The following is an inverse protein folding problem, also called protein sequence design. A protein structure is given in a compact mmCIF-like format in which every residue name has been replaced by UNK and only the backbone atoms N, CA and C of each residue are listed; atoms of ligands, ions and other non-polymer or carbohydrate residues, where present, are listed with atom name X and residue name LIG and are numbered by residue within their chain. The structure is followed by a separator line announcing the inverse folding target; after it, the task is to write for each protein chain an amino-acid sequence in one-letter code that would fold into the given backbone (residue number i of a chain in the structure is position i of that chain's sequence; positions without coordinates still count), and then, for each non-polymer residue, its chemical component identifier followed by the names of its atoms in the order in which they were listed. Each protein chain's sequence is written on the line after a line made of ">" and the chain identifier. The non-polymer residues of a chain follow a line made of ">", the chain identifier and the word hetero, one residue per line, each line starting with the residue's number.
data_IF_828670269018
#
_entry.id   IF_828670269018
#
_cell.length_a   1.000
_cell.length_b   1.000
_cell.length_c   1.000
_cell.angle_alpha   90.00
_cell.angle_beta   90.00
_cell.angle_gamma   90.00
#
_symmetry.space_group_name_H-M   'P 1'
#
loop_
_entity.id
_entity.type
_entity.pdbx_description
1 polymer ?
#
# COMPACT_ATOMS: atom_id res chain seq x y z
N UNK A 1 -1.89 -7.39 -23.18
CA UNK A 1 -2.91 -6.87 -21.99
C UNK A 1 -1.74 -6.12 -20.77
N UNK A 2 -2.68 -5.10 -20.53
CA UNK A 2 -2.27 -4.26 -19.69
C UNK A 2 -1.84 -4.47 -17.81
N UNK A 3 -0.80 -4.11 -17.38
CA UNK A 3 -0.03 -4.03 -16.21
C UNK A 3 -0.22 -2.73 -15.63
N UNK A 4 -0.38 -2.52 -14.42
CA UNK A 4 -0.55 -1.57 -14.07
C UNK A 4 0.32 -1.35 -12.63
N UNK A 5 1.20 0.37 -12.61
CA UNK A 5 1.69 0.81 -11.61
C UNK A 5 1.28 2.42 -11.18
N UNK A 6 1.74 2.63 -9.70
CA UNK A 6 1.13 3.97 -9.28
C UNK A 6 2.84 4.62 -9.19
N UNK A 7 2.58 5.57 -10.15
CA UNK A 7 4.06 6.61 -9.97
C UNK A 7 3.74 7.27 -8.52
N UNK A 8 4.52 6.97 -7.01
CA UNK A 8 4.29 7.06 -5.50
C UNK A 8 5.52 7.54 -5.37
N UNK A 9 5.15 8.61 -4.58
CA UNK A 9 6.04 9.05 -3.53
C UNK A 9 5.79 9.08 -2.51
N UNK A 10 6.51 8.10 -1.23
CA UNK A 10 6.67 8.66 0.06
C UNK A 10 6.77 9.24 1.24
N UNK A 11 5.84 10.08 1.77
CA UNK A 11 6.22 10.92 2.79
C UNK A 11 5.62 9.64 3.71
N UNK A 12 6.97 10.28 4.96
CA UNK A 12 6.73 9.23 6.48
C UNK A 12 6.57 10.47 7.36
N UNK A 13 4.91 10.70 7.85
CA UNK A 13 4.82 11.39 8.99
C UNK A 13 5.44 11.09 10.15
N UNK A 14 6.13 10.00 10.58
CA UNK A 14 6.89 9.32 11.80
C UNK A 14 7.37 7.89 11.49
N UNK A 15 7.83 7.77 11.99
CA UNK A 15 8.89 6.20 11.94
C UNK A 15 8.38 5.35 13.59
N UNK A 16 8.29 6.52 14.30
CA UNK A 16 7.61 6.12 15.65
C UNK A 16 6.59 4.79 15.97
N UNK A 17 6.36 3.61 16.54
CA UNK A 17 5.40 2.86 16.21
C UNK A 17 5.40 2.25 17.38
N UNK A 18 4.10 2.60 17.78
CA UNK A 18 4.14 1.41 19.34
C UNK A 18 3.90 -0.02 19.16
N UNK A 19 3.68 -0.43 17.83
CA UNK A 19 3.80 -2.10 17.81
C UNK A 19 5.22 -2.43 17.55
N UNK A 20 5.79 -3.56 17.62
CA UNK A 20 6.89 -4.62 17.50
C UNK A 20 6.63 -5.65 16.85
N UNK A 21 6.05 -5.67 15.50
CA UNK A 21 6.41 -6.62 14.87
C UNK A 21 7.40 -7.18 14.57
N UNK A 22 7.94 -8.74 14.49
CA UNK A 22 8.92 -9.10 14.40
C UNK A 22 9.75 -9.27 13.15
N UNK A 23 9.19 -8.72 11.84
CA UNK A 23 9.31 -8.75 10.57
C UNK A 23 9.77 -7.46 10.30
N UNK A 24 8.79 -6.26 10.98
CA UNK A 24 9.25 -4.61 10.63
C UNK A 24 10.51 -4.08 10.95
N UNK A 25 10.76 -3.59 8.81
CA UNK A 25 11.89 -3.17 8.85
C UNK A 25 11.76 -1.63 8.90
N UNK A 26 10.92 -1.32 8.98
CA UNK A 26 10.68 0.30 9.25
C UNK A 26 10.40 1.15 10.45
N UNK A 27 9.86 0.86 11.66
CA UNK A 27 9.43 1.54 13.15
C UNK A 27 11.20 1.60 13.71
N UNK A 28 10.58 2.42 14.80
CA UNK A 28 11.71 2.93 15.59
C UNK A 28 10.69 2.88 16.72
N UNK A 29 10.85 3.40 18.23
CA UNK A 29 10.54 3.54 19.44
C UNK A 29 10.13 4.99 19.68
N UNK A 30 8.75 5.05 20.12
CA UNK A 30 8.20 5.92 20.39
C UNK A 30 9.04 7.47 21.19
N UNK A 31 9.84 8.65 20.91
CA UNK A 31 9.93 9.45 21.20
C UNK A 31 12.04 9.33 20.64
N UNK A 32 11.65 8.60 19.86
CA UNK A 32 13.04 8.23 19.07
C UNK A 32 12.92 9.31 17.51
N UNK A 33 12.04 9.66 17.18
CA UNK A 33 11.74 9.73 15.64
C UNK A 33 11.67 11.40 15.60
N UNK A 34 11.97 12.67 14.96
CA UNK A 34 11.33 13.44 14.64
C UNK A 34 10.20 14.03 13.35
N UNK A 35 9.19 14.19 14.26
CA UNK A 35 7.87 14.08 13.39
C UNK A 35 8.06 14.50 11.71
N UNK A 36 7.56 14.47 11.02
CA UNK A 36 7.74 15.05 9.21
C UNK A 36 6.88 16.72 9.64
N UNK A 37 7.39 17.83 9.55
CA UNK A 37 7.25 19.14 9.31
C UNK A 37 6.37 19.25 8.28
N UNK A 38 5.70 20.44 8.47
CA UNK A 38 5.14 20.75 6.79
C UNK A 38 6.04 21.54 5.99
N UNK A 39 6.91 22.41 6.16
CA UNK A 39 7.62 23.46 5.77
C UNK A 39 8.66 21.78 5.02
N UNK A 40 9.26 21.02 5.81
CA UNK A 40 10.15 19.78 5.02
C UNK A 40 8.77 19.14 3.79
N UNK A 41 7.79 18.87 4.29
CA UNK A 41 6.83 17.81 3.56
C UNK A 41 6.88 18.93 2.00
N UNK A 42 6.56 20.37 2.29
CA UNK A 42 6.03 21.32 1.30
C UNK A 42 7.47 21.34 0.53
N UNK A 43 8.77 21.67 1.00
CA UNK A 43 9.77 21.22 0.13
C UNK A 43 10.16 20.26 -0.46
N UNK A 44 9.73 19.08 -0.07
CA UNK A 44 9.67 17.60 -0.93
C UNK A 44 9.08 17.56 -1.54
N UNK A 45 7.47 17.75 -1.54
CA UNK A 45 6.59 17.61 -2.16
C UNK A 45 6.35 18.53 -3.75
N UNK A 46 6.82 19.89 -3.23
CA UNK A 46 7.16 21.08 -4.50
C UNK A 46 8.07 20.32 -5.47
N UNK A 47 9.66 20.00 -5.01
CA UNK A 47 10.47 19.16 -5.78
C UNK A 47 10.24 18.25 -7.09
N UNK A 48 8.80 17.58 -6.51
CA UNK A 48 8.33 16.73 -7.46
C UNK A 48 7.52 17.21 -8.27
N UNK A 49 7.37 18.42 -8.80
CA UNK A 49 6.76 18.51 -9.89
C UNK A 49 7.07 18.93 -10.77
N UNK A 50 6.50 18.30 -11.84
CA UNK A 50 6.93 17.65 -13.36
C UNK A 50 7.97 16.64 -13.75
N UNK A 51 7.52 15.65 -12.49
CA UNK A 51 8.75 14.63 -12.52
C UNK A 51 7.77 12.93 -13.00
N UNK A 52 6.15 13.22 -13.16
CA UNK A 52 5.26 12.56 -13.36
C UNK A 52 4.64 11.74 -12.21
N UNK A 53 5.31 11.79 -11.04
CA UNK A 53 4.88 11.33 -9.99
C UNK A 53 3.21 11.64 -9.70
N UNK A 54 2.36 10.73 -9.37
CA UNK A 54 0.57 11.44 -9.09
C UNK A 54 0.30 11.32 -7.94
N UNK A 55 0.81 10.12 -7.02
CA UNK A 55 0.58 9.83 -5.83
C UNK A 55 1.24 10.14 -4.55
N UNK A 56 1.07 10.80 -3.44
CA UNK A 56 1.78 11.20 -1.96
C UNK A 56 1.09 9.74 -1.38
N UNK A 57 2.01 8.48 -1.05
CA UNK A 57 1.54 8.08 -0.22
C UNK A 57 2.53 8.08 1.30
N UNK A 58 1.43 8.16 2.08
CA UNK A 58 1.17 8.75 3.56
C UNK A 58 1.52 7.66 4.29
N UNK A 59 2.53 7.33 4.36
CA UNK A 59 3.01 5.63 5.23
C UNK A 59 3.58 6.14 7.18
N UNK A 60 2.73 5.61 7.79
CA UNK A 60 3.11 6.01 8.87
C UNK A 60 3.07 5.06 10.36
N UNK A 61 4.44 5.51 11.19
CA UNK A 61 4.01 4.47 12.02
C UNK A 61 2.96 4.36 13.08
N UNK A 62 2.47 3.98 14.00
CA UNK A 62 1.42 3.84 14.84
C UNK A 62 1.41 4.35 16.10
N UNK A 63 0.40 5.51 16.47
CA UNK A 63 0.65 6.03 17.68
C UNK A 63 -0.59 5.41 18.25
N UNK A 64 -0.17 5.19 19.31
CA UNK A 64 -0.98 3.87 20.57
C UNK A 64 -2.56 4.87 20.24
N UNK A 65 -3.62 4.14 20.39
CA UNK A 65 -5.14 4.80 20.31
C UNK A 65 -5.02 5.79 21.66
N UNK A 66 -4.48 5.39 22.66
CA UNK A 66 -5.04 6.15 24.12
C UNK A 66 -3.44 7.26 24.34
N UNK A 67 -2.87 7.13 23.41
CA UNK A 67 -1.83 8.07 23.50
C UNK A 67 -2.48 9.49 23.34
N UNK A 68 -2.11 10.44 24.33
CA UNK A 68 -1.67 11.93 24.48
C UNK A 68 -1.35 12.55 23.14
N UNK A 69 -0.53 11.88 21.82
CA UNK A 69 -0.09 12.56 20.66
C UNK A 69 -1.04 11.75 19.83
N UNK A 70 -1.80 11.00 19.74
CA UNK A 70 -2.78 10.51 18.74
C UNK A 70 -3.53 11.54 17.94
N UNK A 71 -4.16 12.48 18.79
CA UNK A 71 -4.47 13.35 17.68
C UNK A 71 -4.19 14.37 17.28
N UNK A 72 -2.50 14.67 17.69
CA UNK A 72 -1.57 15.36 16.74
C UNK A 72 -0.77 14.74 15.64
N UNK A 73 -0.93 13.32 15.98
CA UNK A 73 -0.42 12.21 14.43
C UNK A 73 -1.34 12.64 13.48
N UNK A 74 -3.15 12.47 14.02
CA UNK A 74 -3.76 12.16 13.04
C UNK A 74 -4.00 13.73 12.41
N UNK A 75 -3.79 15.01 13.17
CA UNK A 75 -3.71 15.83 12.67
C UNK A 75 -2.93 16.29 11.79
N UNK A 76 -1.70 15.51 11.79
CA UNK A 76 -0.44 15.53 10.81
C UNK A 76 -0.43 15.20 9.95
N UNK A 77 -1.29 14.03 9.59
CA UNK A 77 -1.61 12.89 8.65
C UNK A 77 -2.82 13.74 7.18
N UNK A 78 -3.71 14.74 8.34
CA UNK A 78 -4.84 14.99 7.78
C UNK A 78 -3.79 16.52 7.07
N UNK A 79 -2.85 17.50 7.34
CA UNK A 79 -2.19 18.39 7.05
C UNK A 79 -1.31 18.02 5.86
N UNK A 80 -0.43 16.83 5.93
CA UNK A 80 0.32 16.29 4.72
C UNK A 80 -0.42 15.75 3.43
N UNK A 81 -2.05 15.34 4.11
CA UNK A 81 -2.47 14.91 3.05
C UNK A 81 -3.06 16.15 2.32
N UNK A 82 -3.84 17.38 2.94
CA UNK A 82 -4.05 18.55 2.39
C UNK A 82 -3.22 19.44 1.36
N UNK A 83 -1.97 18.95 2.00
CA UNK A 83 -0.74 19.90 1.35
C UNK A 83 -0.15 18.99 -0.10
N UNK A 84 -0.74 18.01 -0.13
CA UNK A 84 -0.31 16.91 -0.93
C UNK A 84 -1.67 17.69 -2.52
N UNK A 85 -2.82 17.67 -2.01
CA UNK A 85 -3.90 18.15 -2.64
C UNK A 85 -3.70 19.24 -3.18
N UNK A 86 -3.43 19.98 -2.24
CA UNK A 86 -2.96 21.62 -2.63
C UNK A 86 -1.73 22.14 -3.79
N UNK A 87 -0.87 21.25 -3.75
CA UNK A 87 0.23 20.92 -4.69
C UNK A 87 0.01 20.44 -5.91
N UNK A 88 -1.05 19.53 -5.62
CA UNK A 88 -1.79 18.78 -7.30
C UNK A 88 -1.65 17.15 -6.88
N UNK A 89 -1.03 17.09 -6.14
CA UNK A 89 -0.64 14.96 -6.08
C UNK A 89 -2.20 14.44 -5.71
N UNK A 90 -2.04 13.06 -5.52
CA UNK A 90 -3.15 12.30 -4.89
C UNK A 90 -2.44 11.87 -3.37
N UNK A 91 -3.17 11.87 -2.96
CA UNK A 91 -3.28 11.51 -1.07
C UNK A 91 -3.56 9.79 -1.42
N UNK A 92 -2.67 9.01 -0.80
CA UNK A 92 -3.44 7.78 -0.46
C UNK A 92 -2.58 7.30 1.37
N UNK A 93 -3.51 7.15 2.43
CA UNK A 93 -3.12 7.05 3.64
C UNK A 93 -2.92 5.22 3.86
N UNK A 94 -1.94 5.00 4.31
CA UNK A 94 -1.73 3.98 5.12
C UNK A 94 -0.79 3.84 6.54
N UNK A 95 -1.60 4.44 7.34
CA UNK A 95 -1.07 4.73 9.08
C UNK A 95 -1.50 3.65 10.07
N UNK A 96 -2.15 2.22 9.90
CA UNK A 96 -2.38 1.46 11.04
C UNK A 96 -3.97 1.50 11.01
N UNK A 97 -4.51 1.28 11.73
CA UNK A 97 -5.57 1.59 12.30
C UNK A 97 -6.26 2.52 12.94
N UNK A 98 -7.33 3.17 12.43
CA UNK A 98 -7.91 4.06 12.83
C UNK A 98 -9.29 3.97 13.78
N UNK A 99 -9.50 4.65 14.37
CA UNK A 99 -11.21 5.00 14.86
C UNK A 99 -12.00 5.33 13.69
N UNK A 100 -13.26 5.18 13.99
CA UNK A 100 -14.40 5.56 12.67
C UNK A 100 -14.17 6.99 12.40
N UNK A 101 -14.19 7.88 13.74
CA UNK A 101 -14.15 8.93 13.40
C UNK A 101 -12.54 9.54 12.64
N UNK A 102 -11.43 9.23 12.71
CA UNK A 102 -10.27 9.58 12.61
C UNK A 102 -10.49 8.88 10.73
N UNK A 103 -10.87 7.63 10.89
CA UNK A 103 -11.15 7.34 9.23
C UNK A 103 -12.21 8.49 8.28
N UNK A 104 -12.98 9.02 9.31
CA UNK A 104 -14.02 10.01 8.21
C UNK A 104 -13.09 11.15 8.33
N UNK A 105 -11.98 11.80 8.93
CA UNK A 105 -11.80 12.90 8.86
C UNK A 105 -10.98 12.26 7.62
N UNK A 106 -10.03 11.30 7.69
CA UNK A 106 -8.73 11.21 6.67
C UNK A 106 -9.58 11.07 5.31
N UNK A 107 -10.75 10.36 5.10
CA UNK A 107 -11.25 10.40 3.94
C UNK A 107 -11.70 11.68 3.06
N UNK A 108 -11.73 12.72 3.48
CA UNK A 108 -11.77 13.81 3.13
C UNK A 108 -10.68 14.58 2.37
N UNK A 109 -9.74 14.22 2.50
CA UNK A 109 -8.39 14.31 2.13
C UNK A 109 -7.49 13.30 1.28
N UNK A 110 -7.78 12.23 0.98
CA UNK A 110 -7.71 10.91 0.49
C UNK A 110 -8.65 10.40 -0.51
N UNK A 111 -7.80 10.55 -1.93
CA UNK A 111 -8.59 9.43 -2.97
C UNK A 111 -8.53 7.96 -2.71
N UNK A 112 -7.58 7.55 -2.11
CA UNK A 112 -7.97 6.24 -1.57
C UNK A 112 -7.16 5.99 -0.19
N UNK A 113 -7.49 4.73 0.43
CA UNK A 113 -6.43 4.75 1.51
C UNK A 113 -6.27 2.99 1.75
N UNK A 114 -5.33 2.74 2.98
CA UNK A 114 -5.00 1.14 2.98
C UNK A 114 -4.50 0.75 4.23
N UNK A 115 -4.71 -0.70 4.66
CA UNK A 115 -4.44 -1.22 5.87
C UNK A 115 -4.31 -2.35 5.40
N UNK A 116 -2.77 -3.12 5.56
CA UNK A 116 -2.79 -4.84 5.35
C UNK A 116 -3.33 -5.95 6.34
N UNK A 117 -4.33 -6.80 5.74
CA UNK A 117 -5.08 -7.52 6.89
C UNK A 117 -3.68 -8.31 7.43
N UNK A 118 -2.87 -8.56 6.74
CA UNK A 118 -1.54 -9.46 6.88
C UNK A 118 -1.65 -11.05 6.53
N UNK A 119 -2.46 -11.49 7.96
CA UNK A 119 -2.94 -13.16 8.00
C UNK A 119 -4.17 -12.79 9.34
N UNK A 120 -5.14 -13.79 9.13
CA UNK A 120 -5.82 -14.48 9.94
C UNK A 120 -5.57 -15.31 10.74
N UNK A 121 -4.31 -15.95 10.29
CA UNK A 121 -4.01 -16.75 11.59
C UNK A 121 -3.89 -15.97 13.13
N UNK A 122 -4.80 -16.64 14.16
CA UNK A 122 -4.55 -16.24 15.32
C UNK A 122 -2.95 -16.48 15.90
N UNK A 123 -2.28 -17.40 15.63
CA UNK A 123 -1.12 -18.19 16.70
C UNK A 123 0.22 -17.01 15.68
N UNK A 124 -0.12 -16.15 14.99
CA UNK A 124 0.83 -15.02 15.10
C UNK A 124 0.92 -14.40 15.99
N UNK A 125 -0.25 -13.73 16.96
CA UNK A 125 0.12 -13.49 18.33
C UNK A 125 0.46 -13.63 19.20
N UNK A 126 0.93 -14.98 19.03
CA UNK A 126 2.03 -15.68 20.10
C UNK A 126 3.52 -16.05 19.41
N UNK A 127 3.60 -15.25 18.55
CA UNK A 127 4.89 -15.40 17.36
C UNK A 127 5.22 -13.82 17.08
N UNK A 128 4.88 -13.78 16.07
CA UNK A 128 5.67 -12.01 14.98
C UNK A 128 4.90 -10.83 15.29
N UNK A 129 3.08 -11.28 15.80
CA UNK A 129 2.55 -10.07 16.45
C UNK A 129 2.61 -9.87 18.08
N UNK A 130 3.68 -11.15 18.89
CA UNK A 130 3.28 -10.73 19.94
C UNK A 130 3.44 -9.43 20.99
N UNK A 131 3.98 -8.34 19.97
CA UNK A 131 4.04 -7.08 20.64
C UNK A 131 3.37 -6.17 20.13
N UNK A 132 2.61 -6.30 19.11
CA UNK A 132 2.04 -5.86 18.54
C UNK A 132 0.05 -5.91 18.15
N UNK A 133 -0.41 -5.40 19.22
CA UNK A 133 -1.54 -5.19 19.62
C UNK A 133 -2.75 -5.08 18.29
N UNK A 134 -2.21 -3.87 17.30
CA UNK A 134 -2.62 -3.35 16.40
C UNK A 134 -3.13 -4.44 14.85
N UNK A 135 -2.25 -5.65 15.21
CA UNK A 135 -2.30 -6.90 14.30
C UNK A 135 -3.28 -7.58 14.65
N UNK A 136 -4.07 -7.58 15.86
CA UNK A 136 -5.38 -8.53 16.11
C UNK A 136 -6.61 -8.24 14.86
N UNK A 137 -6.82 -9.88 14.49
CA UNK A 137 -7.28 -10.11 12.96
C UNK A 137 -8.41 -9.01 13.03
N UNK A 138 -9.13 -9.28 13.99
CA UNK A 138 -10.55 -8.61 13.94
C UNK A 138 -10.47 -7.09 14.20
N UNK A 139 -9.40 -6.26 14.67
CA UNK A 139 -8.99 -5.03 14.72
C UNK A 139 -9.52 -4.75 13.16
N UNK A 140 -8.44 -5.78 12.07
CA UNK A 140 -8.43 -5.26 10.94
C UNK A 140 -9.59 -4.99 10.18
N UNK A 141 -10.29 -7.01 10.64
CA UNK A 141 -11.16 -6.56 9.70
C UNK A 141 -12.33 -5.52 10.02
N UNK A 142 -12.21 -5.34 11.08
CA UNK A 142 -13.17 -3.78 11.91
C UNK A 142 -12.83 -2.73 10.68
N UNK A 143 -11.77 -2.52 10.49
CA UNK A 143 -11.48 -1.28 9.47
C UNK A 143 -11.46 -1.38 8.22
N UNK A 144 -11.49 -2.57 7.50
CA UNK A 144 -12.04 -3.13 6.47
C UNK A 144 -13.69 -3.05 6.11
N UNK A 145 -14.06 -3.19 7.63
CA UNK A 145 -15.82 -3.21 6.95
C UNK A 145 -16.00 -1.29 7.28
N UNK A 146 -15.65 -0.81 8.06
CA UNK A 146 -15.47 0.52 8.09
C UNK A 146 -15.23 1.59 7.14
N UNK A 147 -14.20 1.14 6.36
CA UNK A 147 -13.86 1.88 5.30
C UNK A 147 -14.83 1.25 3.96
N UNK A 148 -15.89 0.30 4.21
CA UNK A 148 -16.40 -0.10 3.66
C UNK A 148 -17.79 0.63 3.41
N UNK A 149 -18.30 0.97 4.66
CA UNK A 149 -19.22 1.69 5.24
C UNK A 149 -19.10 3.27 5.35
N UNK A 150 -17.60 3.87 4.90
CA UNK A 150 -17.42 5.10 4.38
C UNK A 150 -17.24 5.32 2.89
N UNK A 151 -17.37 4.12 2.34
CA UNK A 151 -16.83 4.44 0.67
C UNK A 151 -15.67 4.54 0.70
N UNK A 152 -14.64 4.21 1.35
CA UNK A 152 -13.66 4.60 0.88
C UNK A 152 -12.93 3.79 -0.37
N UNK A 153 -12.07 3.94 -1.26
CA UNK A 153 -11.63 2.86 -2.05
C UNK A 153 -10.47 2.69 -1.08
N UNK A 154 -9.99 1.31 -1.01
CA UNK A 154 -8.92 0.59 -0.04
C UNK A 154 -8.38 -0.45 -0.86
N UNK A 155 -7.25 -0.44 -0.50
CA UNK A 155 -6.18 -1.03 -0.31
C UNK A 155 -6.40 -2.07 0.80
N UNK A 156 -5.91 -3.52 0.62
CA UNK A 156 -5.63 -4.58 1.23
C UNK A 156 -4.66 -5.43 0.92
N UNK A 157 -4.34 -6.30 2.07
CA UNK A 157 -3.33 -7.63 1.36
C UNK A 157 -2.76 -8.29 2.82
N UNK A 158 -2.16 -9.36 2.25
CA UNK A 158 -1.74 -10.74 3.13
C UNK A 158 -0.02 -10.44 3.16
N UNK A 159 0.65 -10.72 4.49
CA UNK A 159 1.63 -10.48 4.18
C UNK A 159 2.34 -12.16 4.22
N UNK A 160 2.82 -12.53 3.04
CA UNK A 160 3.09 -14.09 3.40
C UNK A 160 4.38 -14.53 3.78
N UNK A 161 4.78 -15.45 4.38
CA UNK A 161 5.80 -16.39 5.21
C UNK A 161 6.16 -15.94 6.40
N UNK A 162 5.23 -15.48 6.80
CA UNK A 162 5.30 -14.59 8.85
C UNK A 162 5.37 -15.99 9.60
N UNK A 163 4.89 -17.10 9.31
CA UNK A 163 4.34 -18.21 10.18
C UNK A 163 3.17 -18.87 9.86
N UNK A 164 2.40 -18.27 9.29
CA UNK A 164 0.74 -18.44 8.89
C UNK A 164 0.92 -19.90 7.44
N UNK A 165 -0.36 -20.85 7.82
CA UNK A 165 -0.26 -21.91 6.93
C UNK A 165 -0.68 -21.59 5.41
N UNK A 166 -0.54 -21.93 4.43
CA UNK A 166 -1.46 -22.30 3.20
C UNK A 166 -3.21 -21.58 3.54
N UNK A 167 -3.43 -22.81 4.37
CA UNK A 167 -5.17 -22.79 4.57
C UNK A 167 -5.52 -21.15 5.01
N UNK A 168 -4.33 -20.44 5.93
CA UNK A 168 -4.19 -18.97 6.10
C UNK A 168 -4.94 -18.08 5.31
N UNK A 169 -4.09 -18.25 4.17
CA UNK A 169 -4.22 -17.48 2.97
C UNK A 169 -5.69 -18.40 2.01
N UNK A 170 -6.25 -18.61 2.00
CA UNK A 170 -7.66 -18.96 1.67
C UNK A 170 -8.78 -18.16 2.87
N UNK A 171 -8.29 -18.63 4.21
CA UNK A 171 -9.50 -18.01 4.93
C UNK A 171 -9.27 -16.25 4.82
N UNK A 172 -8.11 -16.30 4.85
CA UNK A 172 -8.04 -14.60 5.01
C UNK A 172 -8.39 -13.81 3.51
N UNK A 173 -8.63 -14.23 2.46
CA UNK A 173 -8.65 -13.89 1.15
C UNK A 173 -10.23 -14.06 1.27
N UNK A 174 -11.00 -14.94 1.37
CA UNK A 174 -12.06 -15.66 1.32
C UNK A 174 -12.97 -14.35 2.52
N UNK A 175 -12.16 -13.90 3.40
CA UNK A 175 -12.87 -13.07 4.60
C UNK A 175 -12.71 -11.46 3.93
N UNK A 176 -11.63 -10.94 2.86
CA UNK A 176 -11.74 -10.11 2.08
C UNK A 176 -12.67 -9.53 1.07
N UNK A 177 -13.04 -11.05 0.12
CA UNK A 177 -13.74 -11.36 -0.64
C UNK A 177 -15.47 -10.97 -0.16
N UNK A 178 -15.30 -11.49 1.16
CA UNK A 178 -17.22 -11.35 1.81
C UNK A 178 -17.36 -10.01 2.22
N UNK A 179 -16.38 -9.27 2.55
CA UNK A 179 -16.14 -8.00 2.84
C UNK A 179 -16.28 -6.77 1.64
N UNK A 180 -15.46 -7.50 0.48
CA UNK A 180 -16.14 -6.45 -0.48
C UNK A 180 -17.21 -6.80 -1.19
N UNK A 181 -17.77 -8.00 -1.19
CA UNK A 181 -19.19 -8.62 -1.91
C UNK A 181 -20.41 -7.32 -0.96
N UNK A 182 -20.63 -7.13 0.17
CA UNK A 182 -20.76 -6.20 1.29
C UNK A 182 -20.69 -5.02 0.85
N UNK A 183 -19.57 -4.67 0.43
CA UNK A 183 -19.43 -2.90 0.50
C UNK A 183 -18.99 -2.47 -1.09
N UNK A 184 -18.69 -2.84 -1.96
CA UNK A 184 -17.39 -2.83 -3.42
C UNK A 184 -16.90 -2.26 -3.05
N UNK A 185 -15.87 -1.44 -1.48
CA UNK A 185 -15.16 -0.94 -1.91
C UNK A 185 -13.46 -1.21 -2.09
N UNK A 186 -13.44 -2.60 -1.86
CA UNK A 186 -11.37 -3.05 -2.09
C UNK A 186 -11.16 -3.24 -3.38
N UNK A 187 -10.41 -1.91 -3.89
CA UNK A 187 -9.82 -1.88 -4.97
C UNK A 187 -8.89 -2.71 -5.67
N UNK A 188 -7.94 -3.22 -4.52
CA UNK A 188 -6.30 -3.59 -4.35
C UNK A 188 -6.39 -4.87 -3.66
N UNK A 189 -5.67 -6.11 -3.72
CA UNK A 189 -5.27 -6.88 -2.94
C UNK A 189 -3.55 -7.14 -2.94
N UNK A 190 -2.77 -6.74 -1.96
CA UNK A 190 -1.48 -7.19 -2.23
C UNK A 190 -1.13 -8.36 -1.90
N UNK A 191 -0.57 -9.00 -2.33
CA UNK A 191 0.23 -10.35 -2.37
C UNK A 191 1.42 -9.81 -1.68
N UNK A 192 2.31 -9.80 -0.86
CA UNK A 192 3.50 -9.46 -0.40
C UNK A 192 4.30 -10.54 0.70
N UNK A 193 5.44 -10.83 -0.72
CA UNK A 193 6.36 -12.08 -0.04
C UNK A 193 7.40 -11.24 1.43
N UNK A 194 6.99 -11.49 2.40
CA UNK A 194 7.95 -11.13 3.79
C UNK A 194 9.50 -11.61 3.07
N UNK A 195 10.11 -10.92 3.18
CA UNK A 195 11.61 -10.43 2.73
C UNK A 195 12.23 -10.27 3.72
N UNK A 196 13.41 -11.00 4.17
CA UNK A 196 14.08 -10.06 5.42
C UNK A 196 14.85 -9.29 5.35
N UNK A 197 14.49 -8.11 6.07
CA UNK A 197 15.35 -6.95 6.16
C UNK A 197 16.47 -7.06 7.05
N UNK A 198 17.28 -5.69 7.21
CA UNK A 198 18.45 -5.09 7.59
C UNK A 198 18.22 -4.68 9.62
N UNK A 199 16.86 -4.23 9.61
CA UNK A 199 16.17 -4.07 10.85
C UNK A 199 15.44 -4.39 11.34
N UNK A 200 15.18 -6.06 11.53
CA UNK A 200 14.20 -6.60 12.00
C UNK A 200 14.63 -7.48 12.89
N UNK A 201 13.41 -7.72 13.46
CA UNK A 201 14.25 -9.05 14.61
C UNK A 201 13.87 -10.56 14.58
N UNK A 202 13.22 -11.05 13.29
CA UNK A 202 13.02 -12.62 12.69
C UNK A 202 13.95 -13.19 12.18
N UNK A 203 14.31 -14.31 13.13
CA UNK A 203 14.99 -14.99 12.31
C UNK A 203 14.44 -15.77 11.68
N UNK A 204 14.71 -16.03 9.99
CA UNK A 204 14.15 -16.70 9.37
C UNK A 204 14.79 -16.58 7.81
N UNK A 205 14.17 -17.67 7.13
CA UNK A 205 14.89 -17.75 5.20
C UNK A 205 13.63 -16.59 4.91
N UNK A 206 12.72 -15.93 4.73
CA UNK A 206 11.39 -15.36 4.15
C UNK A 206 11.01 -16.37 3.52
N UNK A 207 9.87 -15.55 2.56
CA UNK A 207 8.78 -16.29 2.40
C UNK A 207 9.47 -16.91 0.69
N UNK A 208 9.01 -18.70 0.82
CA UNK A 208 9.17 -19.45 -0.41
C UNK A 208 8.89 -18.78 -1.62
N UNK A 209 9.51 -17.99 -2.23
CA UNK A 209 8.99 -16.85 -3.73
C UNK A 209 8.69 -17.77 -4.85
N UNK A 210 9.11 -19.43 -4.85
CA UNK A 210 8.03 -20.11 -5.57
C UNK A 210 6.93 -20.34 -5.53
N UNK A 211 6.35 -20.26 -4.22
CA UNK A 211 5.22 -20.38 -4.22
C UNK A 211 4.49 -19.04 -4.67
N UNK A 212 4.72 -18.07 -4.80
CA UNK A 212 4.17 -16.64 -5.20
C UNK A 212 2.83 -17.00 -6.45
N UNK A 213 3.14 -17.77 -7.53
CA UNK A 213 2.11 -17.83 -8.63
C UNK A 213 1.16 -18.90 -8.22
N UNK A 214 1.21 -20.06 -7.30
CA UNK A 214 0.22 -20.62 -6.45
C UNK A 214 -0.54 -19.36 -6.00
N UNK A 215 0.10 -18.73 -4.92
CA UNK A 215 -0.89 -17.68 -3.85
C UNK A 215 -1.79 -16.73 -4.77
N UNK A 216 -1.58 -16.50 -5.99
CA UNK A 216 -1.92 -15.33 -6.96
C UNK A 216 -2.73 -16.17 -7.49
N UNK A 217 -2.79 -17.10 -7.93
CA UNK A 217 -4.02 -18.56 -9.06
C UNK A 217 -5.55 -18.56 -7.30
N UNK A 218 -4.55 -18.49 -6.20
CA UNK A 218 -5.92 -19.11 -5.11
C UNK A 218 -6.40 -17.78 -5.09
N UNK A 219 -5.75 -16.81 -5.35
CA UNK A 219 -6.48 -15.44 -4.91
C UNK A 219 -7.21 -15.01 -6.25
N UNK A 220 -7.11 -15.26 -7.21
CA UNK A 220 -7.79 -14.90 -8.35
C UNK A 220 -8.89 -15.29 -8.34
N UNK A 221 -9.26 -17.36 -7.77
CA UNK A 221 -10.23 -17.97 -8.12
C UNK A 221 -11.15 -17.10 -6.43
N UNK A 222 -10.65 -16.92 -5.81
CA UNK A 222 -11.55 -16.24 -4.54
C UNK A 222 -11.61 -14.90 -4.36
N UNK A 223 -11.22 -13.97 -4.99
CA UNK A 223 -11.67 -12.34 -4.96
C UNK A 223 -12.26 -12.23 -6.36
N UNK A 224 -13.53 -11.14 -5.72
CA UNK A 224 -14.20 -10.88 -7.34
C UNK A 224 -13.48 -10.12 -8.43
N UNK A 225 -13.84 -9.67 -9.45
CA UNK A 225 -13.00 -9.81 -10.73
C UNK A 225 -12.60 -8.34 -10.76
N UNK A 226 -13.21 -7.36 -9.82
CA UNK A 226 -13.19 -6.21 -9.70
C UNK A 226 -12.07 -5.48 -8.37
N UNK A 227 -11.51 -6.76 -8.17
CA UNK A 227 -10.62 -6.21 -6.82
C UNK A 227 -8.99 -6.87 -8.00
N UNK A 228 -8.42 -6.11 -8.11
CA UNK A 228 -6.88 -6.14 -8.69
C UNK A 228 -5.76 -6.90 -7.74
N UNK A 229 -5.18 -7.80 -8.14
CA UNK A 229 -4.17 -8.52 -7.34
C UNK A 229 -2.89 -7.67 -7.61
N UNK A 230 -2.39 -7.04 -6.91
CA UNK A 230 -1.32 -6.50 -6.97
C UNK A 230 0.19 -7.63 -6.12
N UNK A 231 1.30 -6.88 -6.51
CA UNK A 231 2.46 -7.75 -6.10
C UNK A 231 3.59 -6.63 -6.35
N UNK A 232 4.53 -6.74 -4.99
CA UNK A 232 5.82 -5.72 -5.31
C UNK A 232 6.86 -6.32 -6.27
N UNK A 233 7.32 -5.48 -7.08
CA UNK A 233 8.04 -6.32 -8.10
C UNK A 233 9.72 -6.52 -7.51
N UNK A 234 10.02 -5.01 -6.76
CA UNK A 234 11.40 -5.31 -5.97
C UNK A 234 11.49 -6.38 -4.94
N UNK A 235 10.44 -7.33 -4.65
CA UNK A 235 10.69 -8.75 -3.85
C UNK A 235 10.73 -9.59 -4.75
N UNK A 236 10.76 -9.75 -5.68
CA UNK A 236 10.65 -10.32 -6.90
C UNK A 236 11.85 -10.76 -7.81
N UNK A 237 12.82 -11.62 -6.80
CA UNK A 237 14.25 -11.42 -7.84
C UNK A 237 14.76 -11.52 -9.39
N UNK A 238 13.71 -12.44 -9.36
CA UNK A 238 13.76 -13.29 -10.77
C UNK A 238 12.85 -12.77 -11.83
N UNK A 239 13.10 -12.19 -12.55
CA UNK A 239 12.11 -11.87 -14.55
C UNK A 239 11.04 -12.51 -14.70
N UNK A 240 11.59 -13.75 -14.81
CA UNK A 240 11.00 -15.50 -15.19
C UNK A 240 9.27 -14.61 -14.25
N UNK A 241 10.23 -15.29 -12.73
CA UNK A 241 8.66 -15.53 -12.00
C UNK A 241 8.49 -14.11 -11.80
N UNK A 242 8.45 -13.36 -12.12
CA UNK A 242 7.76 -11.82 -11.96
C UNK A 242 6.64 -12.15 -13.04
N UNK A 243 7.36 -12.70 -14.72
CA UNK A 243 6.53 -13.15 -15.62
C UNK A 243 5.25 -14.18 -15.23
N UNK A 244 5.74 -15.07 -14.55
CA UNK A 244 5.14 -16.51 -14.53
C UNK A 244 3.79 -15.63 -13.12
N UNK A 245 4.24 -14.80 -12.39
CA UNK A 245 3.37 -14.22 -11.21
C UNK A 245 2.00 -13.32 -11.96
N UNK A 246 2.66 -12.43 -13.33
CA UNK A 246 1.22 -11.64 -14.04
C UNK A 246 0.76 -12.89 -15.10
N UNK A 247 1.14 -14.11 -15.40
CA UNK A 247 0.36 -15.70 -15.74
C UNK A 247 -0.63 -15.74 -15.28
N UNK A 248 0.26 -15.97 -13.84
CA UNK A 248 -1.53 -16.30 -12.57
C UNK A 248 -1.95 -15.53 -12.28
N UNK A 249 -2.16 -14.11 -12.50
CA UNK A 249 -3.18 -13.53 -12.58
C UNK A 249 -3.17 -12.01 -11.77
N UNK A 250 -2.01 -11.62 -11.59
CA UNK A 250 -1.09 -10.52 -10.83
C UNK A 250 -1.56 -9.23 -11.96
N UNK A 251 -2.10 -8.32 -11.59
CA UNK A 251 -2.29 -6.93 -12.92
C UNK A 251 -1.66 -5.74 -12.33
N UNK A 252 -1.69 -5.65 -11.24
CA UNK A 252 -0.51 -4.35 -10.68
C UNK A 252 0.77 -4.08 -10.03
N UNK A 253 1.87 -3.28 -9.71
CA UNK A 253 3.10 -3.54 -9.48
C UNK A 253 2.74 -2.40 -8.67
N UNK A 254 2.11 -2.33 -7.75
CA UNK A 254 1.80 -1.29 -6.79
C UNK A 254 2.88 0.41 -7.21
N UNK A 255 2.80 0.83 -6.02
CA UNK A 255 3.63 2.23 -5.85
C UNK A 255 5.35 1.96 -6.20
N UNK A 256 5.42 2.17 -7.48
CA UNK A 256 6.78 2.61 -7.55
C UNK A 256 7.40 4.22 -7.24
N UNK A 257 8.25 3.48 -6.57
CA UNK A 257 9.03 5.06 -5.60
C UNK A 257 10.28 4.78 -5.64
N UNK A 258 11.14 5.89 -5.64
CA UNK A 258 12.40 6.01 -5.54
C UNK A 258 13.23 5.19 -4.36
N UNK A 259 12.74 5.18 -3.37
CA UNK A 259 13.12 4.38 -2.22
C UNK A 259 11.78 3.56 -1.65
N UNK A 260 11.82 2.50 -1.64
CA UNK A 260 10.50 1.98 -0.39
C UNK A 260 10.87 1.95 0.85
N UNK A 261 10.30 3.08 1.36
CA UNK A 261 10.77 3.15 2.83
C UNK A 261 10.06 1.74 3.79
N UNK A 262 9.20 0.60 3.43
CA UNK A 262 9.11 -0.51 4.18
C UNK A 262 10.14 -1.79 3.55
N UNK A 263 10.65 -1.72 2.71
CA UNK A 263 11.37 -3.07 2.62
C UNK A 263 12.93 -1.98 1.65
N UNK A 264 13.69 -1.01 2.57
CA UNK A 264 15.02 -0.08 1.96
C UNK A 264 16.13 -1.04 1.28
N UNK A 265 16.08 -2.36 1.60
CA UNK A 265 17.32 -3.51 1.22
C UNK A 265 16.51 -3.68 -0.18
N UNK A 266 15.37 -3.45 -0.36
CA UNK A 266 15.42 -3.85 -2.33
C UNK A 266 14.79 -2.65 -2.52
N UNK A 267 15.34 -2.87 -3.90
CA UNK A 267 15.74 -1.69 -4.70
C UNK A 267 14.51 -2.45 -6.36
N UNK A 268 13.94 -1.15 -6.06
CA UNK A 268 12.82 -1.34 -7.83
C UNK A 268 13.86 -1.27 -9.40
N UNK A 269 13.46 -2.30 -10.01
CA UNK A 269 13.71 -2.11 -11.29
C UNK A 269 13.64 -0.70 -12.03
N UNK A 270 14.63 -0.16 -12.67
CA UNK A 270 14.40 0.83 -13.04
C UNK A 270 13.35 0.77 -14.23
N UNK A 271 12.00 1.94 -14.47
CA UNK A 271 10.94 1.81 -15.65
C UNK A 271 11.07 1.29 -16.80
N UNK A 272 12.14 1.45 -17.38
CA UNK A 272 12.58 1.56 -18.53
C UNK A 272 12.79 -0.17 -19.21
N UNK A 273 13.79 -0.63 -18.02
CA UNK A 273 13.54 -2.19 -17.81
C UNK A 273 12.93 -2.82 -17.51
N UNK A 274 11.49 -2.80 -16.60
CA UNK A 274 10.83 -2.95 -16.40
C UNK A 274 9.77 -3.43 -17.78
N UNK A 275 9.54 -1.86 -18.25
CA UNK A 275 8.83 -2.13 -19.57
C UNK A 275 9.18 -2.97 -20.48
N UNK A 276 10.34 -3.06 -20.89
CA UNK A 276 11.18 -4.02 -21.79
C UNK A 276 11.13 -4.89 -21.29
N UNK A 277 10.93 -5.92 -20.10
CA UNK A 277 10.67 -6.79 -19.67
C UNK A 277 9.38 -7.66 -20.13
N UNK A 278 8.29 -6.69 -19.78
CA UNK A 278 7.11 -6.80 -20.02
C UNK A 278 6.72 -6.92 -21.25
N UNK A 279 7.48 -6.31 -22.06
CA UNK A 279 6.82 -6.14 -23.76
C UNK A 279 7.41 -7.14 -24.30
N UNK A 280 8.13 -8.07 -24.01
CA UNK A 280 8.70 -9.65 -24.37
C UNK A 280 7.93 -10.55 -24.26
N UNK A 281 6.72 -10.65 -23.28
CA UNK A 281 5.81 -11.44 -22.83
C UNK A 281 4.23 -11.32 -23.32
N UNK A 282 3.95 -9.61 -24.23
CA UNK A 282 2.90 -9.08 -24.77
C UNK A 282 2.43 -8.51 -23.31
N UNK A 283 3.30 -7.99 -22.48
CA UNK A 283 2.20 -7.08 -21.68
C UNK A 283 2.74 -5.80 -22.44
N UNK A 284 1.85 -4.64 -21.61
CA UNK A 284 2.29 -3.40 -21.49
C UNK A 284 2.10 -2.56 -20.06
N UNK A 285 3.18 -2.30 -19.62
CA UNK A 285 2.91 -1.07 -18.73
C UNK A 285 2.54 0.08 -18.69
N UNK A 286 1.57 0.47 -17.56
CA UNK A 286 0.66 1.68 -17.77
C UNK A 286 0.83 2.50 -16.56
N UNK A 287 1.29 3.37 -16.28
CA UNK A 287 1.01 4.20 -15.22
C UNK A 287 -0.64 4.70 -14.85
N UNK A 288 -1.10 4.41 -13.27
CA UNK A 288 -2.04 4.09 -12.87
C UNK A 288 -2.19 5.63 -11.69
N UNK A 289 -3.91 5.94 -11.45
CA UNK A 289 -3.95 6.90 -10.31
C UNK A 289 -4.27 6.03 -8.98
N UNK A 290 -4.02 6.61 -7.75
CA UNK A 290 -3.96 5.63 -6.65
C UNK A 290 -5.67 5.72 -6.35
N UNK A 291 -6.34 5.91 -7.29
CA UNK A 291 -7.71 5.04 -6.88
C UNK A 291 -8.24 4.95 -8.53
N UNK A 292 -9.04 3.57 -8.60
CA UNK A 292 -9.14 2.83 -9.55
C UNK A 292 -10.72 4.18 -10.19
N UNK A 293 -10.96 3.93 -11.77
CA UNK A 293 -11.89 4.90 -12.39
C UNK A 293 -13.69 4.17 -11.68
N UNK A 294 -13.47 2.94 -11.38
CA UNK A 294 -14.78 2.37 -10.96
C UNK A 294 -15.28 2.42 -9.55
N UNK A 295 -14.28 3.42 -8.45
CA UNK A 295 -14.59 3.62 -7.71
C UNK A 295 -14.51 5.47 -7.22
N UNK A 296 -14.10 6.14 -8.11
CA UNK A 296 -13.84 7.25 -8.38
C UNK A 296 -15.46 8.14 -7.44
N UNK A 297 -16.53 7.68 -8.19
CA UNK A 297 -17.84 8.15 -7.53
C UNK A 297 -18.23 8.55 -6.50
N UNK A 298 -17.40 7.43 -5.56
CA UNK A 298 -17.44 7.11 -4.35
C UNK A 298 -16.36 8.68 -3.27
N UNK A 299 -15.82 9.17 -4.16
CA UNK A 299 -15.24 10.30 -3.27
C UNK A 299 -16.22 12.25 -3.75
N UNK A 300 -16.12 12.99 -2.82
CA UNK A 300 -16.10 14.28 -3.01
C UNK A 300 -15.90 14.59 -4.05
N UNK A 301 -16.36 16.20 -4.56
CA UNK A 301 -16.31 16.60 -6.04
C UNK A 301 -14.92 17.62 -5.74
N UNK A 302 -14.52 17.71 -4.47
CA UNK A 302 -12.93 18.35 -5.07
C UNK A 302 -11.85 17.14 -5.07
N UNK A 303 -12.18 15.81 -4.55
CA UNK A 303 -11.48 14.58 -5.09
C UNK A 303 -11.32 14.36 -6.15
N UNK A 304 -12.69 14.06 -6.74
CA UNK A 304 -12.52 14.29 -8.22
C UNK A 304 -12.35 14.93 -9.22
N UNK A 305 -12.56 16.48 -8.98
CA UNK A 305 -11.38 17.33 -9.29
C UNK A 305 -10.43 17.31 -9.32
N UNK A 306 -9.35 16.74 -8.44
CA UNK A 306 -8.13 16.57 -8.19
C UNK A 306 -7.75 15.25 -9.00
N UNK A 307 -8.72 14.63 -8.82
CA UNK A 307 -8.07 12.96 -10.07
C UNK A 307 -8.24 13.74 -11.25
N UNK A 308 -9.48 14.13 -11.73
CA UNK A 308 -9.47 14.87 -13.20
C UNK A 308 -8.11 15.53 -13.94
N UNK A 309 -7.79 16.53 -13.19
CA UNK A 309 -6.24 17.22 -13.05
C UNK A 309 -5.12 16.09 -13.45
N UNK A 310 -4.95 15.23 -12.19
CA UNK A 310 -3.73 14.52 -12.95
C UNK A 310 -3.89 13.46 -13.77
N UNK A 311 -5.25 13.40 -13.73
CA UNK A 311 -5.16 12.46 -15.39
C UNK A 311 -4.73 12.96 -16.55
N UNK A 312 -5.25 14.14 -16.65
CA UNK A 312 -4.42 15.01 -17.80
C UNK A 312 -3.42 15.12 -17.97
N UNK A 313 -2.18 15.41 -17.06
CA UNK A 313 -1.10 15.38 -16.63
C UNK A 313 -0.65 14.10 -16.83
N UNK A 314 -0.78 13.12 -16.84
CA UNK A 314 -0.76 11.41 -16.60
C UNK A 314 -0.82 11.15 -18.20
N UNK A 315 -1.72 11.79 -19.24
CA UNK A 315 -1.78 11.36 -20.65
C UNK A 315 -0.52 12.50 -20.86
N UNK A 316 0.06 13.17 -20.68
CA UNK A 316 1.38 13.91 -21.19
C UNK A 316 2.99 13.37 -21.08
N UNK A 317 2.61 11.97 -20.83
CA UNK A 317 3.37 11.40 -19.79
C UNK A 317 4.98 10.61 -20.88
N UNK A 318 5.42 11.56 -21.88
CA UNK A 318 6.65 10.86 -22.77
C UNK A 318 7.95 11.30 -22.00
N UNK A 319 7.67 11.56 -20.49
CA UNK A 319 8.69 12.24 -19.79
C UNK A 319 9.16 11.87 -18.22
N UNK A 320 8.70 10.46 -18.39
CA UNK A 320 8.92 9.75 -16.76
C UNK A 320 10.79 8.83 -17.22
N UNK A 321 10.91 8.94 -17.89
CA UNK A 321 12.37 8.21 -18.03
C UNK A 321 13.62 9.24 -17.40
N UNK A 322 13.21 10.69 -16.92
CA UNK A 322 14.07 11.46 -16.36
C UNK A 322 14.06 11.10 -15.15
N UNK A 323 13.10 10.81 -14.14
CA UNK A 323 13.10 10.85 -12.72
C UNK A 323 13.73 9.74 -12.39
N UNK A 324 13.59 8.48 -12.69
CA UNK A 324 14.39 7.06 -12.48
C UNK A 324 15.62 6.52 -12.46
N UNK A 325 16.11 7.60 -13.76
CA UNK A 325 17.42 7.85 -14.33
C UNK A 325 18.59 8.38 -13.48
#
# INVERSE_FOLDING_TARGET
>A
MQITYSPAYTIVPTYECFNRCSYCNFRVDPGVDNWMTLDRATAIITDLQGTGICEILILSGEVHPQSSRRKAWIDRIYHLCNLALDLGFLPHTNAGPLSLVEMEKLAQVNVSMGLMLESLDPDLLEGVHRHAPSKIPAIRLEQLNWAGKLKIPFTTGLLLGIGESEDDWEISLQAIADIHTRWGHIQEVILQPYSPGSQESLAGLGFDISKLPKVIQLARQILPTDITIQIPPNLIPNPDLLLTCLAAGARDLGGIVPKDEVNPDYHHLQLANLSTLLATAGYELQPRLPVYPNREHYLSDRLQESIQHQRQSILAWDAIDKFLA
#
